data_IF_993939787603
#
_entry.id   IF_993939787603
#
_cell.length_a   1.000
_cell.length_b   1.000
_cell.length_c   1.000
_cell.angle_alpha   90.00
_cell.angle_beta   90.00
_cell.angle_gamma   90.00
#
_symmetry.space_group_name_H-M   'P 1'
#
loop_
_entity.id
_entity.type
_entity.pdbx_description
1 polymer ?
#
# COMPACT_ATOMS: atom_id res chain seq x y z
N UNK A 1 -3.13 -15.96 -10.28
CA UNK A 1 -2.26 -15.63 -9.78
C UNK A 1 -1.69 -14.44 -10.15
N UNK A 2 -1.41 -13.52 -9.71
CA UNK A 2 -0.80 -12.27 -10.01
C UNK A 2 0.52 -12.18 -10.00
N UNK A 3 1.41 -11.56 -10.12
CA UNK A 3 2.77 -11.46 -10.10
C UNK A 3 3.11 -10.26 -8.94
N UNK A 4 3.96 -10.23 -8.16
CA UNK A 4 3.52 -9.06 -7.26
C UNK A 4 4.27 -7.68 -7.79
N UNK A 5 3.71 -6.67 -7.55
CA UNK A 5 3.77 -5.66 -8.17
C UNK A 5 3.67 -5.36 -9.94
N UNK A 6 2.77 -6.49 -10.45
CA UNK A 6 2.29 -6.21 -11.42
C UNK A 6 1.34 -5.42 -11.89
N UNK A 7 0.86 -5.22 -12.86
CA UNK A 7 -0.75 -4.63 -13.01
C UNK A 7 -1.83 -5.45 -12.93
N UNK A 8 -1.60 -6.67 -12.90
CA UNK A 8 -2.86 -7.57 -12.19
C UNK A 8 -2.25 -7.81 -11.20
N UNK A 9 -1.50 -7.48 -9.93
CA UNK A 9 -1.35 -7.27 -8.91
C UNK A 9 -2.24 -6.25 -8.67
N UNK A 10 -1.93 -5.38 -9.26
CA UNK A 10 -2.45 -3.89 -9.00
C UNK A 10 -4.29 -3.88 -9.09
N UNK A 11 -4.39 -4.51 -9.93
CA UNK A 11 -5.88 -5.04 -10.56
C UNK A 11 -7.06 -5.72 -9.25
N UNK A 12 -6.11 -7.10 -8.83
CA UNK A 12 -6.68 -7.75 -7.86
C UNK A 12 -6.65 -7.01 -6.68
N UNK A 13 -5.46 -6.32 -6.23
CA UNK A 13 -5.52 -5.58 -4.79
C UNK A 13 -6.97 -4.80 -5.19
N UNK A 14 -7.24 -3.97 -6.09
CA UNK A 14 -8.19 -2.51 -6.21
C UNK A 14 -9.82 -3.70 -5.90
N UNK A 15 -9.82 -4.64 -6.86
CA UNK A 15 -11.18 -5.39 -6.29
C UNK A 15 -11.25 -5.73 -4.91
N UNK A 16 -10.19 -6.47 -4.44
CA UNK A 16 -10.44 -6.86 -2.88
C UNK A 16 -10.36 -6.05 -1.69
N UNK A 17 -9.94 -4.77 -2.29
CA UNK A 17 -10.15 -3.33 -1.23
C UNK A 17 -11.34 -2.89 -1.40
N UNK A 18 -11.94 -2.90 -2.81
CA UNK A 18 -13.29 -2.47 -3.09
C UNK A 18 -14.33 -3.04 -2.38
N UNK A 19 -14.17 -4.62 -2.16
CA UNK A 19 -14.73 -5.59 -1.74
C UNK A 19 -14.89 -5.84 -0.55
N UNK A 20 -14.23 -5.41 0.15
CA UNK A 20 -13.69 -5.92 1.60
C UNK A 20 -14.64 -4.91 2.35
N UNK A 21 -15.30 -5.50 3.13
CA UNK A 21 -16.40 -4.45 4.19
C UNK A 21 -15.58 -3.93 5.25
N UNK A 22 -14.89 -4.61 5.98
CA UNK A 22 -13.74 -3.72 7.27
C UNK A 22 -13.00 -2.84 6.61
N UNK A 23 -12.36 -2.70 5.26
CA UNK A 23 -11.58 -1.68 4.67
C UNK A 23 -12.44 -0.28 4.04
N UNK A 24 -13.88 -0.94 3.30
CA UNK A 24 -14.57 0.19 3.22
C UNK A 24 -15.02 0.82 4.42
N UNK A 25 -15.44 0.38 5.60
CA UNK A 25 -15.65 0.70 6.83
C UNK A 25 -14.63 1.58 7.07
N UNK A 26 -13.30 1.03 6.84
CA UNK A 26 -12.18 2.35 7.24
C UNK A 26 -12.18 3.50 6.72
N UNK A 27 -12.09 3.46 5.44
CA UNK A 27 -11.69 4.53 4.30
C UNK A 27 -13.48 5.12 4.29
N UNK A 28 -14.74 5.28 4.84
CA UNK A 28 -15.60 6.34 5.02
C UNK A 28 -15.16 7.50 5.31
N UNK A 29 -15.34 8.89 4.23
CA UNK A 29 -15.29 9.97 4.67
C UNK A 29 -13.64 10.48 4.77
N UNK A 30 -12.95 9.63 3.97
CA UNK A 30 -10.93 9.61 4.29
C UNK A 30 -10.68 9.97 2.59
N UNK A 31 -10.13 11.15 2.67
CA UNK A 31 -9.21 11.45 1.20
C UNK A 31 -7.56 11.17 1.28
N UNK A 32 -7.16 10.20 0.71
CA UNK A 32 -5.79 9.92 0.86
C UNK A 32 -5.29 9.29 0.02
N UNK A 33 -3.97 10.09 -0.26
CA UNK A 33 -2.90 9.81 -1.45
C UNK A 33 -1.81 8.90 -0.74
N UNK A 34 -0.98 8.28 -1.55
CA UNK A 34 0.09 7.32 -1.19
C UNK A 34 1.05 6.98 -2.01
N UNK A 35 2.12 7.21 -2.49
CA UNK A 35 3.17 7.17 -3.22
C UNK A 35 3.99 6.26 -2.41
N UNK A 36 4.31 4.93 -3.34
CA UNK A 36 5.10 4.05 -3.13
C UNK A 36 6.35 3.69 -3.83
N UNK A 37 7.28 3.64 -3.62
CA UNK A 37 8.67 3.26 -4.12
C UNK A 37 9.26 2.34 -3.72
N UNK A 38 9.46 0.95 -4.60
CA UNK A 38 10.20 -0.17 -3.91
C UNK A 38 11.07 -0.04 -5.13
N UNK A 39 12.69 -0.43 -3.96
CA UNK A 39 13.72 -0.37 -4.86
C UNK A 39 13.97 -1.83 -4.30
N UNK A 40 15.50 -2.33 -5.57
CA UNK A 40 15.73 -3.61 -5.54
C UNK A 40 14.87 -4.39 -6.30
N UNK A 41 13.91 -4.40 -6.72
CA UNK A 41 13.38 -5.31 -7.79
C UNK A 41 13.80 -6.12 -8.47
N UNK A 42 13.79 -7.50 -9.20
CA UNK A 42 13.60 -8.13 -10.23
C UNK A 42 14.02 -7.76 -11.58
N UNK A 43 12.95 -6.10 -11.57
CA UNK A 43 12.71 -5.37 -12.94
C UNK A 43 13.33 -3.93 -12.21
N UNK A 44 14.26 -3.70 -11.32
CA UNK A 44 14.90 -2.71 -11.21
C UNK A 44 13.46 -1.92 -10.18
N UNK A 45 13.80 -0.34 -9.92
CA UNK A 45 12.72 0.18 -8.98
C UNK A 45 11.70 0.29 -9.55
N UNK A 46 10.58 0.41 -8.78
CA UNK A 46 9.54 0.29 -9.17
C UNK A 46 8.60 1.55 -8.13
N UNK A 47 7.69 1.90 -8.93
CA UNK A 47 7.11 3.15 -8.31
C UNK A 47 5.30 2.88 -8.52
N UNK A 48 4.53 3.18 -7.47
CA UNK A 48 3.03 3.21 -7.48
C UNK A 48 2.29 4.02 -6.80
N UNK A 49 1.22 4.25 -6.97
CA UNK A 49 0.38 5.03 -5.87
C UNK A 49 -0.30 4.20 -5.36
N UNK A 50 -1.54 4.98 -4.54
CA UNK A 50 -2.67 4.43 -4.07
C UNK A 50 -3.26 5.68 -4.08
N UNK A 51 -4.71 6.13 -4.22
CA UNK A 51 -5.49 6.71 -4.27
C UNK A 51 -6.88 6.45 -3.60
N UNK A 52 -7.21 6.82 -2.15
CA UNK A 52 -8.40 6.85 -1.13
C UNK A 52 -9.26 8.46 -1.32
N UNK A 53 -10.50 7.95 -1.99
CA UNK A 53 -11.57 9.23 -2.36
C UNK A 53 -12.74 8.69 -2.58
N UNK A 54 -13.54 9.44 -2.04
CA UNK A 54 -15.09 8.89 -2.19
C UNK A 54 -15.81 7.11 -1.71
N UNK A 55 -14.92 6.79 -0.80
CA UNK A 55 -15.34 5.31 -0.46
C UNK A 55 -14.69 4.34 -1.58
N UNK A 56 -13.78 4.59 -2.31
CA UNK A 56 -13.29 3.92 -3.30
C UNK A 56 -11.35 3.93 -3.36
N UNK A 57 -11.07 2.75 -3.52
CA UNK A 57 -9.73 2.97 -3.69
C UNK A 57 -8.98 2.41 -5.10
N UNK A 58 -7.98 3.00 -5.16
CA UNK A 58 -7.04 3.43 -6.76
C UNK A 58 -5.69 2.51 -6.90
N UNK A 59 -5.17 2.01 -7.52
CA UNK A 59 -3.91 1.11 -7.26
C UNK A 59 -3.06 1.38 -8.53
N UNK A 60 -2.45 2.02 -8.83
CA UNK A 60 -1.48 2.44 -10.20
C UNK A 60 -0.17 2.22 -10.23
N UNK A 61 0.48 1.97 -11.58
CA UNK A 61 1.68 2.82 -11.50
C UNK A 61 2.02 3.82 -11.81
N UNK A 62 3.25 4.23 -11.38
CA UNK A 62 3.77 5.52 -11.59
C UNK A 62 3.89 6.21 -10.59
N UNK A 63 3.82 7.69 -10.82
CA UNK A 63 4.29 8.71 -9.67
C UNK A 63 2.63 9.87 -9.86
N UNK A 64 2.18 9.57 -8.49
CA UNK A 64 1.34 10.85 -8.14
C UNK A 64 1.64 11.90 -7.39
N UNK A 65 1.83 13.08 -7.87
CA UNK A 65 2.47 14.51 -7.29
C UNK A 65 1.36 15.15 -6.19
N UNK A 66 0.75 14.13 -6.63
CA UNK A 66 -0.73 15.17 -5.33
C UNK A 66 -0.85 13.97 -4.38
N UNK A 67 0.13 12.97 -4.14
CA UNK A 67 0.33 12.00 -3.23
C UNK A 67 0.36 13.05 -1.78
N UNK A 68 0.03 12.55 -0.57
CA UNK A 68 -0.13 13.19 0.76
C UNK A 68 1.12 12.75 1.98
N UNK A 69 0.83 11.50 1.08
CA UNK A 69 2.40 10.77 1.71
C UNK A 69 3.14 9.73 0.62
N UNK A 70 4.63 9.44 1.12
CA UNK A 70 5.01 8.75 0.24
C UNK A 70 5.85 7.46 2.00
N UNK A 71 6.00 6.45 0.74
CA UNK A 71 6.57 5.12 1.45
C UNK A 71 7.45 4.65 0.69
N UNK A 72 8.98 4.80 1.28
CA UNK A 72 9.98 4.24 0.35
C UNK A 72 10.36 2.92 0.72
N UNK A 73 10.89 1.85 0.44
CA UNK A 73 11.45 0.75 0.84
C UNK A 73 12.04 -0.31 0.06
N UNK A 74 12.86 -1.26 0.59
CA UNK A 74 13.24 -2.01 -0.36
C UNK A 74 12.13 -3.26 -1.20
N UNK A 75 12.37 -4.42 -2.07
CA UNK A 75 11.91 -5.33 -2.71
C UNK A 75 11.71 -6.50 -1.43
N UNK A 76 12.67 -6.76 -0.70
CA UNK A 76 12.05 -7.66 0.46
C UNK A 76 11.62 -7.24 1.49
N UNK A 77 11.10 -5.78 1.99
CA UNK A 77 10.74 -5.13 2.92
C UNK A 77 9.52 -5.44 2.70
N UNK A 78 9.15 -5.33 1.45
CA UNK A 78 8.02 -5.09 0.66
C UNK A 78 6.82 -6.36 0.28
N UNK A 79 7.62 -7.20 0.42
CA UNK A 79 7.06 -8.61 -0.08
C UNK A 79 6.80 -9.01 1.37
N UNK A 80 7.63 -9.10 2.61
CA UNK A 80 7.58 -9.43 3.89
C UNK A 80 6.00 -9.01 4.13
N UNK A 81 6.19 -7.31 4.28
CA UNK A 81 4.71 -6.69 4.35
C UNK A 81 3.61 -7.11 3.46
N UNK A 82 3.16 -7.29 2.60
CA UNK A 82 2.74 -7.83 1.81
C UNK A 82 2.42 -9.37 2.04
N UNK A 83 3.19 -10.16 2.21
CA UNK A 83 2.72 -11.95 3.18
C UNK A 83 2.41 -11.49 4.35
N UNK A 84 2.27 -10.52 4.77
CA UNK A 84 1.73 -10.44 6.09
C UNK A 84 2.99 -11.01 6.85
N UNK A 85 3.89 -11.05 6.94
CA UNK A 85 5.26 -11.86 7.69
C UNK A 85 5.77 -10.20 8.46
N UNK A 86 5.45 -9.02 8.33
CA UNK A 86 6.18 -7.95 8.70
C UNK A 86 5.38 -6.62 8.69
N UNK A 87 5.10 -6.51 10.19
CA UNK A 87 4.13 -5.43 10.26
C UNK A 87 4.47 -3.62 10.03
N UNK A 88 3.87 -3.23 9.42
CA UNK A 88 3.89 -1.86 8.62
C UNK A 88 4.68 -0.75 10.23
N UNK A 89 3.92 -1.26 11.04
CA UNK A 89 4.53 0.00 12.02
C UNK A 89 5.90 -0.74 12.80
N UNK A 90 6.08 -2.06 12.51
CA UNK A 90 7.51 -2.36 12.62
C UNK A 90 8.77 -2.40 12.21
N UNK A 91 7.99 -2.19 10.81
CA UNK A 91 9.08 -1.87 9.54
C UNK A 91 9.22 -0.42 9.93
N UNK A 92 8.54 0.11 9.81
CA UNK A 92 8.38 2.09 10.62
C UNK A 92 9.40 2.26 11.40
N UNK A 93 9.12 1.35 12.48
CA UNK A 93 10.15 1.52 13.55
C UNK A 93 11.75 1.01 14.02
N UNK A 94 11.65 -0.04 12.88
CA UNK A 94 12.89 -0.34 12.67
C UNK A 94 13.97 0.41 11.68
N UNK A 95 13.02 1.34 10.65
CA UNK A 95 14.01 1.24 9.56
C UNK A 95 14.15 0.95 8.44
N UNK A 96 12.76 0.18 8.25
CA UNK A 96 12.84 -1.07 7.02
C UNK A 96 12.03 -0.04 5.67
N UNK A 97 11.57 0.82 6.33
CA UNK A 97 10.32 1.62 5.55
C UNK A 97 10.95 3.35 5.88
N UNK A 98 10.87 4.12 4.80
CA UNK A 98 10.80 5.51 5.40
C UNK A 98 10.03 6.04 4.90
N UNK A 99 9.10 6.89 5.86
CA UNK A 99 7.72 7.46 5.24
C UNK A 99 7.49 9.16 5.39
N UNK A 100 7.36 9.88 4.24
CA UNK A 100 7.50 10.76 4.31
C UNK A 100 6.03 11.80 4.41
N UNK A 101 5.87 13.11 4.13
CA UNK A 101 5.00 13.55 3.36
C UNK A 101 4.23 14.26 5.01
N UNK A 102 2.68 14.07 4.86
CA UNK A 102 1.70 14.28 5.88
C UNK A 102 1.37 13.13 7.27
N UNK A 103 2.76 13.41 7.97
CA UNK A 103 2.31 12.59 9.13
C UNK A 103 1.50 12.67 9.83
N UNK A 104 0.59 13.64 10.00
CA UNK A 104 -0.35 13.79 10.86
C UNK A 104 -1.55 12.82 9.73
N UNK A 105 -1.70 12.93 8.50
CA UNK A 105 -2.83 12.06 7.81
C UNK A 105 -2.55 10.64 8.38
N UNK A 106 -1.14 10.31 8.63
CA UNK A 106 -0.41 8.80 8.87
C UNK A 106 -1.39 8.62 10.28
N UNK A 107 -1.01 9.25 11.30
CA UNK A 107 -1.22 8.77 12.10
C UNK A 107 -2.74 9.02 12.44
N UNK A 108 -3.75 9.93 11.79
CA UNK A 108 -5.29 9.76 11.65
C UNK A 108 -5.70 8.49 11.03
N UNK A 109 -5.19 8.39 10.18
CA UNK A 109 -5.89 7.14 9.48
C UNK A 109 -4.84 5.64 9.60
N UNK A 110 -4.16 5.47 10.56
CA UNK A 110 -3.51 4.16 11.26
C UNK A 110 -5.06 3.07 10.86
N UNK A 111 -5.65 3.15 11.17
CA UNK A 111 -6.74 1.24 10.92
C UNK A 111 -7.18 1.54 9.06
N UNK A 112 -7.21 2.57 8.27
CA UNK A 112 -6.89 2.62 7.18
C UNK A 112 -5.38 1.60 6.29
N UNK A 113 -4.60 2.23 7.00
CA UNK A 113 -3.25 1.72 7.17
C UNK A 113 -2.63 -0.27 7.58
N UNK A 114 -3.60 -0.28 8.09
CA UNK A 114 -3.52 -1.82 8.75
C UNK A 114 -4.77 -2.76 8.31
N UNK A 115 -6.26 -1.99 7.94
CA UNK A 115 -7.00 -2.67 6.73
C UNK A 115 -6.22 -3.05 5.55
N UNK A 116 -5.81 -1.93 5.12
CA UNK A 116 -5.01 -2.39 3.77
C UNK A 116 -3.39 -3.31 3.92
N UNK A 117 -2.80 -3.46 4.85
CA UNK A 117 -2.19 -4.46 5.05
C UNK A 117 -3.04 -5.63 5.09
N UNK A 118 -4.01 -5.82 5.70
CA UNK A 118 -4.95 -7.11 5.88
C UNK A 118 -4.89 -7.56 4.85
N UNK A 119 -5.93 -6.96 3.71
CA UNK A 119 -6.53 -7.38 2.18
C UNK A 119 -5.43 -7.82 1.66
N UNK A 120 -4.21 -6.87 1.79
CA UNK A 120 -3.45 -7.12 0.86
C UNK A 120 -3.06 -8.62 1.16
N UNK A 121 -2.31 -9.26 2.04
CA UNK A 121 -1.72 -10.27 2.66
C UNK A 121 -2.48 -11.67 2.16
N UNK A 122 -3.92 -11.40 1.76
CA UNK A 122 -5.05 -12.52 1.88
C UNK A 122 -5.01 -13.07 0.56
N UNK A 123 -4.40 -11.82 0.02
CA UNK A 123 -4.01 -11.90 -1.41
C UNK A 123 -3.15 -13.07 -2.24
N UNK A 124 -3.60 -13.85 -3.18
CA UNK A 124 -2.96 -15.23 -4.39
C UNK A 124 -2.17 -14.04 -5.06
N UNK A 125 -0.94 -14.18 -4.46
CA UNK A 125 0.32 -12.90 -5.41
C UNK A 125 1.57 -14.43 -5.68
N UNK A 126 2.02 -14.25 -6.46
CA UNK A 126 3.58 -14.95 -7.19
C UNK A 126 4.41 -14.23 -6.69
N UNK A 127 5.49 -14.32 -5.65
CA UNK A 127 6.58 -13.54 -5.44
C UNK A 127 7.66 -13.94 -6.00
#
# INVERSE_FOLDING_TARGET
VATFLSSEHFAAANEALNSDPGFQNAITGVELGVQFDVSGTPDGDVSYYLTVKDGAVATASGANDAADVTVGSDFETSKAISKGELNVQMAFMSGKIKVGGNMAKIMMHQNVINEYARVLSGLDVDY
#
